data_IF_479576468880
#
_entry.id   IF_479576468880
#
_cell.length_a   1.000
_cell.length_b   1.000
_cell.length_c   1.000
_cell.angle_alpha   90.00
_cell.angle_beta   90.00
_cell.angle_gamma   90.00
#
_symmetry.space_group_name_H-M   'P 1'
#
loop_
_entity.id
_entity.type
_entity.pdbx_description
1 polymer ?
#
# COMPACT_ATOMS: atom_id res chain seq x y z
N UNK A 1 -8.83 -2.33 -4.89
CA UNK A 1 -10.39 -2.03 -5.23
C UNK A 1 -10.89 -3.34 -6.47
N UNK A 2 -12.16 -3.41 -6.06
CA UNK A 2 -13.05 -4.16 -7.07
C UNK A 2 -13.29 -3.26 -8.27
N UNK A 3 -13.15 -3.68 -9.56
CA UNK A 3 -13.34 -2.43 -10.54
C UNK A 3 -15.18 -2.11 -10.28
N UNK A 4 -15.86 -2.52 -9.69
CA UNK A 4 -17.00 -2.30 -9.49
C UNK A 4 -17.05 -1.69 -8.46
N UNK A 5 -16.38 -1.42 -7.53
CA UNK A 5 -16.44 -0.38 -6.48
C UNK A 5 -15.61 1.33 -6.98
N UNK A 6 -15.18 0.84 -7.58
CA UNK A 6 -14.00 2.23 -8.35
C UNK A 6 -15.24 3.34 -9.40
N UNK A 7 -16.20 2.23 -10.12
CA UNK A 7 -16.78 2.56 -10.55
C UNK A 7 -18.56 2.91 -10.44
N UNK A 8 -18.35 2.51 -8.86
CA UNK A 8 -19.74 3.17 -8.14
C UNK A 8 -19.31 3.97 -7.51
N UNK A 9 -18.48 4.77 -7.19
CA UNK A 9 -17.91 5.79 -6.79
C UNK A 9 -17.62 6.83 -7.99
N UNK A 10 -16.89 6.88 -8.89
CA UNK A 10 -17.35 7.71 -10.13
C UNK A 10 -18.49 7.92 -10.34
N UNK A 11 -18.99 7.22 -10.52
CA UNK A 11 -20.89 7.09 -10.63
C UNK A 11 -21.02 8.23 -9.94
N UNK A 12 -21.38 8.24 -8.42
CA UNK A 12 -22.26 9.02 -7.38
C UNK A 12 -21.41 10.34 -7.62
N UNK A 13 -19.84 9.89 -7.60
CA UNK A 13 -19.52 11.75 -7.71
C UNK A 13 -19.74 12.38 -8.87
N UNK A 14 -20.14 12.11 -9.96
CA UNK A 14 -20.74 12.82 -11.28
C UNK A 14 -22.24 12.98 -10.92
N UNK A 15 -22.95 12.73 -10.40
CA UNK A 15 -24.02 12.40 -9.70
C UNK A 15 -24.39 13.65 -8.60
N UNK A 16 -23.61 13.75 -7.74
CA UNK A 16 -23.16 15.10 -6.94
C UNK A 16 -22.76 16.47 -7.11
N UNK A 17 -21.94 16.30 -8.42
CA UNK A 17 -21.32 16.85 -9.20
C UNK A 17 -22.73 17.85 -10.33
N UNK A 18 -24.14 17.16 -10.42
CA UNK A 18 -25.56 17.80 -10.26
C UNK A 18 -25.63 16.95 -12.14
N UNK A 19 -24.52 16.38 -12.66
CA UNK A 19 -25.21 15.16 -13.92
C UNK A 19 -26.23 14.56 -14.06
N UNK A 20 -26.92 14.59 -14.96
CA UNK A 20 -28.24 13.33 -14.98
C UNK A 20 -27.71 12.06 -15.11
N UNK A 21 -28.33 11.38 -14.71
CA UNK A 21 -27.89 9.54 -15.18
C UNK A 21 -27.52 9.47 -16.56
N UNK A 22 -28.41 9.87 -17.77
CA UNK A 22 -27.87 9.65 -18.66
C UNK A 22 -26.89 10.16 -19.25
N UNK A 23 -26.09 11.63 -19.04
CA UNK A 23 -24.92 12.02 -19.21
C UNK A 23 -23.64 10.98 -18.64
N UNK A 24 -24.19 11.00 -17.41
CA UNK A 24 -23.28 9.81 -16.52
C UNK A 24 -23.08 8.29 -17.35
N UNK A 25 -24.27 7.91 -17.67
CA UNK A 25 -24.47 6.77 -18.54
C UNK A 25 -23.11 6.87 -20.04
N UNK A 26 -23.53 7.60 -20.78
CA UNK A 26 -22.78 8.39 -21.70
C UNK A 26 -21.15 8.70 -21.45
N UNK A 27 -20.95 9.55 -20.28
CA UNK A 27 -19.47 9.78 -20.08
C UNK A 27 -19.05 8.27 -20.03
N UNK A 28 -19.71 7.14 -19.06
CA UNK A 28 -18.76 5.95 -18.72
C UNK A 28 -18.92 5.02 -19.41
N UNK A 29 -19.72 4.71 -20.76
CA UNK A 29 -20.03 4.12 -22.06
C UNK A 29 -20.87 2.79 -21.05
N UNK A 30 -21.99 3.21 -20.35
CA UNK A 30 -22.58 2.27 -19.52
C UNK A 30 -24.04 2.44 -19.61
N UNK A 31 -25.16 1.59 -19.34
CA UNK A 31 -26.17 1.55 -19.38
C UNK A 31 -26.46 2.18 -18.22
N UNK A 32 -27.97 3.52 -18.30
CA UNK A 32 -28.34 4.13 -17.12
C UNK A 32 -28.59 3.31 -16.09
N UNK A 33 -29.53 2.08 -16.20
CA UNK A 33 -29.70 0.87 -15.28
C UNK A 33 -28.27 0.30 -14.37
N UNK A 34 -27.09 0.31 -14.99
CA UNK A 34 -26.20 -0.05 -14.25
C UNK A 34 -25.37 1.24 -13.47
N UNK A 35 -25.62 2.03 -14.20
CA UNK A 35 -25.28 3.59 -13.37
C UNK A 35 -25.97 3.69 -12.28
N UNK A 36 -27.75 3.23 -11.79
CA UNK A 36 -28.44 3.73 -10.93
C UNK A 36 -27.94 2.29 -10.23
N UNK A 37 -28.06 1.28 -10.08
CA UNK A 37 -26.94 0.20 -9.20
C UNK A 37 -25.84 1.06 -9.28
N UNK A 38 -25.04 1.30 -9.57
CA UNK A 38 -23.91 2.05 -9.11
C UNK A 38 -24.07 3.10 -7.96
N UNK A 39 -24.62 3.97 -8.38
CA UNK A 39 -24.80 5.09 -7.25
C UNK A 39 -25.65 4.28 -6.56
N UNK A 40 -26.64 3.40 -6.24
CA UNK A 40 -27.39 2.96 -5.30
C UNK A 40 -26.41 2.36 -4.15
N UNK A 41 -25.73 1.59 -5.30
CA UNK A 41 -24.49 0.65 -4.50
C UNK A 41 -23.40 1.37 -3.55
N UNK A 42 -22.88 2.58 -3.97
CA UNK A 42 -22.21 3.53 -3.43
C UNK A 42 -23.21 4.30 -2.26
N UNK A 43 -24.38 4.28 -2.23
CA UNK A 43 -25.36 5.22 -1.15
C UNK A 43 -25.25 3.97 0.07
N UNK A 44 -25.32 2.77 -0.60
CA UNK A 44 -25.12 1.77 0.91
C UNK A 44 -24.07 1.35 1.25
N UNK A 45 -23.39 1.97 0.73
CA UNK A 45 -21.48 1.65 0.97
C UNK A 45 -21.16 2.45 1.90
N UNK A 46 -21.14 4.03 1.35
CA UNK A 46 -21.19 5.43 2.54
C UNK A 46 -22.31 5.39 3.65
N UNK A 47 -23.05 4.82 3.61
CA UNK A 47 -23.73 4.96 5.07
C UNK A 47 -23.30 3.85 5.74
N UNK A 48 -22.20 2.86 5.60
CA UNK A 48 -21.43 1.94 6.65
C UNK A 48 -20.12 2.07 6.81
N UNK A 49 -19.91 3.34 5.94
CA UNK A 49 -17.92 3.54 6.30
C UNK A 49 -17.79 5.16 6.35
N UNK A 50 -17.07 5.69 7.05
CA UNK A 50 -16.91 6.98 7.70
C UNK A 50 -16.51 8.03 6.43
N UNK A 51 -16.78 9.32 6.38
CA UNK A 51 -16.63 10.00 5.41
C UNK A 51 -14.80 10.10 4.82
N UNK A 52 -13.94 10.13 5.84
CA UNK A 52 -12.61 10.60 5.91
C UNK A 52 -11.75 9.31 5.24
N UNK A 53 -12.51 8.38 4.61
CA UNK A 53 -12.27 7.26 4.03
C UNK A 53 -11.86 7.34 1.99
N UNK A 54 -12.15 8.27 1.52
CA UNK A 54 -12.44 8.94 0.50
C UNK A 54 -10.84 8.06 -0.39
N UNK A 55 -11.01 7.10 -1.19
CA UNK A 55 -9.70 6.41 -1.58
C UNK A 55 -9.14 5.03 -1.07
N UNK A 56 -9.61 4.65 0.11
CA UNK A 56 -9.54 3.59 0.67
C UNK A 56 -10.06 2.50 0.33
N UNK A 57 -10.03 1.47 -0.22
CA UNK A 57 -10.28 -0.12 0.00
C UNK A 57 -11.52 -0.01 1.37
N UNK A 58 -13.00 -0.23 1.06
CA UNK A 58 -14.06 -0.50 1.87
C UNK A 58 -13.50 -1.41 3.28
N UNK A 59 -12.92 -2.73 2.11
CA UNK A 59 -12.29 -3.93 3.25
C UNK A 59 -11.19 -3.23 4.27
N UNK A 60 -10.47 -2.45 3.91
CA UNK A 60 -9.34 -2.03 4.37
C UNK A 60 -10.06 -1.10 5.91
N UNK A 61 -11.28 0.13 5.34
CA UNK A 61 -11.64 0.76 6.28
C UNK A 61 -12.57 0.40 7.15
N UNK A 62 -13.10 -0.78 6.77
CA UNK A 62 -14.08 -1.89 7.79
C UNK A 62 -13.04 -2.31 9.04
N UNK A 63 -11.60 -2.90 8.47
CA UNK A 63 -10.98 -3.44 9.52
C UNK A 63 -9.93 -2.26 10.39
N UNK A 64 -10.36 -1.30 9.92
CA UNK A 64 -9.77 -0.06 10.26
C UNK A 64 -10.67 0.20 11.46
N UNK A 65 -11.78 0.56 11.18
CA UNK A 65 -13.44 0.66 11.87
C UNK A 65 -13.39 -0.54 13.22
N UNK A 66 -13.09 -1.76 12.78
CA UNK A 66 -12.92 -2.66 13.93
C UNK A 66 -11.84 -2.65 14.91
N UNK A 67 -10.88 -1.90 14.76
CA UNK A 67 -9.57 -1.53 15.08
C UNK A 67 -9.90 -0.01 15.94
N UNK A 68 -10.99 0.62 15.98
CA UNK A 68 -11.06 1.53 16.54
C UNK A 68 -10.68 2.86 15.93
N UNK A 69 -10.38 2.76 15.15
CA UNK A 69 -9.45 4.32 14.35
C UNK A 69 -11.03 4.92 13.17
N UNK A 70 -11.61 5.50 13.83
CA UNK A 70 -12.99 6.21 13.56
C UNK A 70 -12.38 7.45 12.54
N UNK A 71 -11.27 8.21 13.03
CA UNK A 71 -11.28 9.20 11.72
C UNK A 71 -9.75 9.52 11.40
N UNK A 72 -9.73 10.14 10.02
CA UNK A 72 -8.19 10.42 9.85
C UNK A 72 -6.90 10.55 10.66
N UNK A 73 -7.40 11.50 11.94
CA UNK A 73 -6.27 11.82 12.57
C UNK A 73 -5.95 10.84 13.59
N UNK A 74 -7.07 9.89 13.81
CA UNK A 74 -6.55 8.49 14.90
C UNK A 74 -6.23 7.50 13.76
N UNK A 75 -6.29 7.60 12.28
CA UNK A 75 -5.44 6.73 11.35
C UNK A 75 -3.76 7.10 11.35
N UNK A 76 -3.32 8.72 11.26
CA UNK A 76 -2.08 9.12 11.41
C UNK A 76 -1.85 9.38 12.46
N UNK A 77 -2.38 9.14 13.86
CA UNK A 77 -1.52 8.79 14.71
C UNK A 77 -1.61 7.17 14.72
N UNK A 78 -2.59 6.90 14.75
CA UNK A 78 -1.98 4.98 15.20
C UNK A 78 -0.72 4.74 13.65
N UNK A 79 -0.64 4.79 12.93
CA UNK A 79 0.75 5.08 11.98
C UNK A 79 1.68 5.45 12.10
N UNK A 80 2.04 6.87 13.18
CA UNK A 80 2.90 7.34 13.36
C UNK A 80 3.65 6.52 14.51
N UNK A 81 2.64 6.41 15.29
CA UNK A 81 3.02 5.61 16.87
C UNK A 81 3.09 3.63 16.22
N UNK A 82 3.39 3.62 15.23
CA UNK A 82 3.75 2.31 15.21
C UNK A 82 2.58 0.96 15.07
N UNK A 83 1.59 1.44 16.30
CA UNK A 83 0.09 0.84 15.89
C UNK A 83 -0.35 0.34 14.52
N UNK A 84 -0.34 0.49 13.25
CA UNK A 84 -0.40 -0.02 12.48
C UNK A 84 0.53 -0.89 11.46
N UNK A 85 0.78 -1.98 11.37
CA UNK A 85 1.54 -2.64 10.74
C UNK A 85 1.45 -3.78 10.42
N UNK A 86 2.01 -5.19 9.73
CA UNK A 86 1.65 -6.29 9.45
C UNK A 86 1.09 -7.11 10.24
N UNK A 87 -0.45 -7.62 10.27
CA UNK A 87 -0.98 -8.31 11.12
C UNK A 87 -1.69 -7.52 12.23
N UNK A 88 -1.44 -6.02 12.42
CA UNK A 88 -1.40 -5.38 13.48
C UNK A 88 -2.37 -4.22 12.52
N UNK A 89 -3.59 -3.59 12.84
CA UNK A 89 -4.64 -4.28 13.23
C UNK A 89 -4.98 -5.93 12.67
N UNK A 90 -5.39 -6.69 12.89
CA UNK A 90 -5.46 -8.23 12.93
C UNK A 90 -7.02 -7.82 11.13
N UNK A 91 -6.09 -8.73 9.93
CA UNK A 91 -6.86 -8.20 8.70
C UNK A 91 -5.45 -7.08 8.18
N UNK A 92 -4.65 -5.97 8.29
CA UNK A 92 -3.61 -5.62 7.59
C UNK A 92 -2.68 -6.33 7.15
N UNK A 93 -2.96 -7.08 6.06
CA UNK A 93 -1.92 -7.82 4.99
C UNK A 93 -1.31 -6.86 4.38
N UNK A 94 -0.13 -7.16 4.18
CA UNK A 94 1.03 -5.89 2.70
C UNK A 94 -0.10 -5.52 1.86
N UNK A 95 -0.67 -5.65 1.40
CA UNK A 95 -1.30 -4.88 0.48
C UNK A 95 -2.16 -3.67 1.13
N UNK A 96 -2.72 -3.85 1.94
CA UNK A 96 -3.30 -2.84 2.62
C UNK A 96 -2.98 -1.79 3.49
N UNK A 97 -1.92 -2.44 3.92
CA UNK A 97 0.06 -1.47 4.57
C UNK A 97 0.07 -0.40 3.35
N UNK A 98 0.55 -1.27 2.12
CA UNK A 98 0.94 -0.53 0.89
C UNK A 98 -0.34 0.75 0.26
N UNK A 99 -1.50 0.33 0.00
CA UNK A 99 -2.84 1.19 0.18
C UNK A 99 -2.60 2.05 1.03
N UNK A 100 -2.67 1.55 2.57
CA UNK A 100 -2.84 3.20 3.61
C UNK A 100 -1.74 3.48 3.05
N UNK A 101 0.09 3.48 2.94
CA UNK A 101 0.67 4.17 2.78
C UNK A 101 0.51 5.26 2.33
N UNK A 102 -0.11 4.72 0.17
CA UNK A 102 -0.13 5.71 -0.73
C UNK A 102 -1.04 6.76 -0.27
N UNK A 103 -2.86 6.11 0.56
CA UNK A 103 -3.29 7.43 0.72
C UNK A 103 -3.07 7.94 1.30
N UNK A 104 -2.19 8.08 2.52
CA UNK A 104 -1.66 8.85 3.04
C UNK A 104 -0.68 10.03 2.75
N UNK A 105 0.23 9.46 1.92
CA UNK A 105 0.99 10.25 0.59
C UNK A 105 0.28 11.21 0.03
N UNK A 106 -0.49 10.40 -1.17
CA UNK A 106 -1.68 11.36 -1.49
C UNK A 106 -2.32 12.56 -0.73
N UNK A 107 -2.23 12.36 0.22
CA UNK A 107 -3.21 13.13 1.30
C UNK A 107 -2.03 14.19 1.80
N UNK A 108 -1.35 14.62 1.49
CA UNK A 108 -0.02 15.64 1.69
C UNK A 108 0.72 15.27 3.06
N UNK A 109 0.86 14.38 3.51
CA UNK A 109 1.61 14.22 4.98
C UNK A 109 2.63 13.43 4.24
N UNK A 110 4.11 14.04 4.24
CA UNK A 110 5.31 13.87 4.01
C UNK A 110 5.89 12.84 5.16
N UNK A 111 5.69 11.71 4.18
CA UNK A 111 6.39 10.41 4.75
C UNK A 111 7.49 10.99 5.30
N UNK A 112 8.56 10.52 6.40
CA UNK A 112 9.75 10.19 6.70
C UNK A 112 10.29 9.01 5.46
N UNK A 113 10.75 9.23 4.76
CA UNK A 113 10.86 8.22 3.73
C UNK A 113 11.36 6.51 3.98
N UNK A 114 10.73 5.84 4.44
CA UNK A 114 10.90 4.48 5.02
C UNK A 114 12.72 4.09 3.87
N UNK A 115 13.29 3.98 4.59
CA UNK A 115 14.59 3.65 4.07
C UNK A 115 14.42 2.38 3.61
N UNK A 116 15.06 2.64 2.65
CA UNK A 116 15.27 1.43 1.52
C UNK A 116 15.41 0.14 2.68
N UNK A 117 14.96 -1.05 2.38
CA UNK A 117 15.52 -2.07 3.15
C UNK A 117 16.07 -2.23 2.67
N UNK A 118 16.37 -2.66 1.33
CA UNK A 118 17.02 -3.34 0.48
C UNK A 118 17.79 -2.07 -0.33
N UNK A 119 19.25 -1.96 -0.49
CA UNK A 119 19.96 -1.57 -1.48
C UNK A 119 20.48 -2.83 -2.99
N UNK A 120 19.83 -1.39 -4.20
CA UNK A 120 20.48 -3.03 -5.67
C UNK A 120 22.21 -2.32 -5.29
N UNK A 121 22.69 -3.59 -5.53
CA UNK A 121 23.93 -2.56 -5.97
C UNK A 121 24.50 -3.27 -7.42
N UNK A 122 24.57 -2.68 -8.30
CA UNK A 122 25.44 -3.66 -9.22
C UNK A 122 26.72 -4.15 -8.96
N UNK A 123 27.05 -5.43 -9.23
CA UNK A 123 28.02 -6.29 -9.07
C UNK A 123 28.67 -5.73 -10.87
N UNK A 124 30.40 -5.78 -10.92
CA UNK A 124 31.33 -6.08 -11.63
C UNK A 124 31.03 -7.40 -12.28
N UNK A 125 30.93 -8.37 -13.25
CA UNK A 125 30.99 -9.50 -14.12
C UNK A 125 31.79 -10.31 -13.02
N UNK A 126 32.74 -9.51 -12.57
CA UNK A 126 34.32 -11.08 -12.02
C UNK A 126 33.83 -11.13 -10.47
N UNK A 127 33.02 -10.09 -9.92
CA UNK A 127 32.94 -9.73 -8.40
C UNK A 127 31.38 -10.58 -8.35
N UNK A 128 30.23 -10.74 -9.48
CA UNK A 128 29.44 -11.73 -9.87
C UNK A 128 29.72 -12.98 -9.71
N UNK A 129 30.62 -13.53 -10.78
CA UNK A 129 31.22 -14.82 -10.79
C UNK A 129 31.87 -15.08 -9.45
N UNK A 130 32.75 -14.49 -8.81
CA UNK A 130 33.26 -14.98 -7.67
C UNK A 130 32.35 -15.35 -6.48
N UNK A 131 31.23 -14.30 -6.37
CA UNK A 131 30.30 -14.66 -5.26
C UNK A 131 29.13 -15.76 -5.86
N UNK A 132 29.24 -15.91 -6.93
CA UNK A 132 28.21 -17.35 -7.15
C UNK A 132 29.32 -18.62 -7.24
N UNK A 133 30.36 -18.25 -7.59
CA UNK A 133 31.22 -19.32 -7.13
C UNK A 133 31.33 -19.80 -5.55
N UNK A 134 31.45 -18.62 -4.74
CA UNK A 134 31.46 -18.94 -3.11
C UNK A 134 30.03 -19.59 -2.26
N UNK A 135 28.81 -18.72 -3.17
CA UNK A 135 28.10 -19.41 -2.64
C UNK A 135 27.78 -21.12 -3.17
N UNK A 136 28.32 -21.15 -4.45
CA UNK A 136 28.34 -23.00 -4.66
C UNK A 136 29.35 -23.50 -3.74
N UNK A 137 30.15 -22.87 -3.65
CA UNK A 137 31.45 -23.51 -2.67
C UNK A 137 30.76 -23.86 -0.86
N UNK A 138 30.53 -22.99 -0.37
CA UNK A 138 29.93 -22.97 1.09
C UNK A 138 28.40 -23.37 1.29
N UNK A 139 27.44 -23.29 0.12
CA UNK A 139 25.99 -23.10 0.39
C UNK A 139 25.11 -22.49 0.72
N UNK A 140 25.99 -21.24 1.54
CA UNK A 140 25.19 -19.95 1.73
C UNK A 140 24.11 -19.14 0.69
N UNK A 141 23.92 -18.55 1.43
CA UNK A 141 22.81 -17.63 0.36
C UNK A 141 24.09 -16.51 0.11
N UNK A 142 23.57 -15.21 -0.47
CA UNK A 142 24.37 -14.34 -1.17
C UNK A 142 24.41 -13.17 -0.17
N UNK A 143 23.59 -12.85 0.52
CA UNK A 143 23.37 -11.92 1.80
C UNK A 143 24.85 -12.17 2.81
N UNK A 144 24.63 -13.74 3.09
CA UNK A 144 25.45 -14.40 4.19
C UNK A 144 26.88 -14.42 3.48
N UNK A 145 26.82 -14.78 2.24
CA UNK A 145 28.62 -14.48 1.78
C UNK A 145 29.13 -13.17 2.12
N UNK A 146 28.65 -11.88 1.46
CA UNK A 146 28.86 -10.36 1.87
C UNK A 146 28.87 -10.03 2.87
N UNK A 147 28.20 -10.65 3.86
CA UNK A 147 28.41 -10.22 5.05
C UNK A 147 29.11 -11.05 6.20
N UNK A 148 29.45 -12.47 5.63
CA UNK A 148 31.08 -12.72 6.31
C UNK A 148 31.98 -11.81 5.80
N UNK A 149 32.23 -11.58 4.46
CA UNK A 149 33.28 -11.16 3.99
C UNK A 149 33.67 -9.84 4.31
N UNK A 150 32.28 -8.95 4.58
CA UNK A 150 32.46 -7.55 5.37
C UNK A 150 33.10 -7.74 7.11
N UNK A 151 32.80 -8.68 7.62
CA UNK A 151 33.22 -9.15 9.02
C UNK A 151 34.72 -8.89 8.80
N UNK A 152 35.14 -10.20 8.13
CA UNK A 152 36.71 -10.51 8.10
C UNK A 152 37.54 -9.03 7.80
N UNK A 153 36.63 -9.01 6.61
CA UNK A 153 37.85 -7.50 6.43
C UNK A 153 37.65 -5.78 7.39
N UNK A 154 36.63 -6.15 8.01
CA UNK A 154 36.76 -4.97 9.12
C UNK A 154 37.75 -5.56 10.68
N UNK A 155 37.78 -7.16 10.64
CA UNK A 155 38.61 -7.41 11.78
C UNK A 155 40.13 -7.52 11.38
N UNK A 156 40.04 -7.92 10.05
CA UNK A 156 41.47 -7.50 9.07
C UNK A 156 42.15 -5.84 9.41
N UNK A 157 40.78 -5.07 9.24
CA UNK A 157 41.46 -3.53 9.18
C UNK A 157 41.74 -3.28 10.38
N UNK A 158 41.52 -3.92 11.72
CA UNK A 158 41.06 -3.31 13.32
C UNK A 158 42.39 -4.10 13.48
N UNK A 159 42.86 -5.06 13.01
CA UNK A 159 44.24 -5.74 13.56
C UNK A 159 46.04 -5.60 13.12
N UNK A 160 45.50 -3.81 12.26
CA UNK A 160 46.41 -3.06 12.07
C UNK A 160 46.22 -1.93 12.79
#
# INVERSE_FOLDING_TARGET
>A
MSQIETLARRAWQLKEQGYAIDDIAALMGKPTSAIERWISRWTEIARKVPEWHEGLNIHTVLTLKKAGIESRDDLIKAWENGDIQRGQPPGIGVYRLVELRNWLEASGIEFPKAQPKAMIIDLLPEAEAALNHLKKVSGKTASQVIANLLIEADEINRSD
#
